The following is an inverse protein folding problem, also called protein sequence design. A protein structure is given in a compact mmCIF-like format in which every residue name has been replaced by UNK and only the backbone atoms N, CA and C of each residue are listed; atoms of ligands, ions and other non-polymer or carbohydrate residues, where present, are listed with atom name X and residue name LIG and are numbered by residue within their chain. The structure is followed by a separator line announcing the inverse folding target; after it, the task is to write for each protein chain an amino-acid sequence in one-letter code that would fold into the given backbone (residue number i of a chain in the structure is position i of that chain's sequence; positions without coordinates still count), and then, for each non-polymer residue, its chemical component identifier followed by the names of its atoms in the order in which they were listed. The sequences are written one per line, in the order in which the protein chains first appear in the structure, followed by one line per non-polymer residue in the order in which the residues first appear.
data_IF_235540443751
#
_entry.id   IF_235540443751
#
_cell.length_a   1.000
_cell.length_b   1.000
_cell.length_c   1.000
_cell.angle_alpha   90.00
_cell.angle_beta   90.00
_cell.angle_gamma   90.00
#
_symmetry.space_group_name_H-M   'P 1'
#
loop_
_entity.id
_entity.type
_entity.pdbx_description
1 polymer ?
#
# COMPACT_ATOMS: atom_id res chain seq x y z
N UNK A 1 -14.79 -12.81 -22.32
CA UNK A 1 -15.33 -11.50 -21.65
C UNK A 1 -14.79 -11.60 -20.34
N UNK A 2 -14.53 -12.84 -19.61
CA UNK A 2 -14.56 -12.48 -17.78
C UNK A 2 -12.66 -11.82 -17.48
N UNK A 3 -11.95 -12.25 -18.46
CA UNK A 3 -10.38 -11.51 -18.05
C UNK A 3 -10.35 -10.50 -18.29
N UNK A 4 -11.17 -9.59 -18.82
CA UNK A 4 -11.12 -8.00 -18.88
C UNK A 4 -11.93 -7.13 -18.21
N UNK A 5 -12.83 -8.01 -17.52
CA UNK A 5 -13.11 -7.41 -16.20
C UNK A 5 -12.35 -7.00 -14.72
N UNK A 6 -11.29 -8.61 -14.70
CA UNK A 6 -10.72 -9.06 -13.64
C UNK A 6 -9.83 -8.38 -13.16
N UNK A 7 -8.50 -8.01 -14.48
CA UNK A 7 -8.07 -6.57 -14.87
C UNK A 7 -8.31 -4.85 -14.24
N UNK A 8 -9.71 -4.95 -14.97
CA UNK A 8 -10.13 -3.77 -14.70
C UNK A 8 -10.13 -3.16 -12.93
N UNK A 9 -10.87 -4.80 -12.57
CA UNK A 9 -10.82 -4.73 -10.86
C UNK A 9 -9.63 -4.89 -10.22
N UNK A 10 -8.10 -5.40 -10.42
CA UNK A 10 -7.07 -5.11 -9.74
C UNK A 10 -6.65 -3.99 -9.96
N UNK A 11 -6.45 -3.53 -11.42
CA UNK A 11 -6.23 -2.24 -11.73
C UNK A 11 -6.68 -0.73 -11.02
N UNK A 12 -8.00 -1.20 -9.91
CA UNK A 12 -9.06 -0.64 -9.28
C UNK A 12 -8.37 -0.46 -8.17
N UNK A 13 -7.93 -1.83 -7.35
CA UNK A 13 -7.41 -1.68 -6.30
C UNK A 13 -6.65 -1.76 -6.17
N UNK A 14 -5.06 -1.49 -6.84
CA UNK A 14 -3.86 -1.18 -7.31
C UNK A 14 -4.22 0.47 -6.44
N UNK A 15 -4.71 1.16 -7.56
CA UNK A 15 -5.10 3.06 -7.53
C UNK A 15 -5.68 3.11 -6.10
N UNK A 16 -6.75 2.30 -5.48
CA UNK A 16 -7.36 2.96 -4.28
C UNK A 16 -5.98 2.74 -2.88
N UNK A 17 -5.42 1.48 -3.04
CA UNK A 17 -3.60 1.14 -1.95
C UNK A 17 -3.05 2.64 -2.40
N UNK A 18 -3.09 2.85 -3.75
CA UNK A 18 -1.65 4.63 -3.81
C UNK A 18 -2.53 5.66 -3.22
N UNK A 19 -3.75 5.79 -3.58
CA UNK A 19 -4.63 7.31 -3.33
C UNK A 19 -4.47 7.06 -1.87
N UNK A 20 -5.04 6.31 -0.94
CA UNK A 20 -5.08 5.85 0.04
C UNK A 20 -3.06 6.30 0.95
N UNK A 21 -2.42 5.65 0.27
CA UNK A 21 -1.01 5.91 1.10
C UNK A 21 -1.07 7.84 1.03
N UNK A 22 -1.24 7.91 -0.75
CA UNK A 22 -0.73 9.76 -0.98
C UNK A 22 -1.69 9.91 -0.05
N UNK A 23 -2.66 9.87 0.30
CA UNK A 23 -3.58 10.96 1.04
C UNK A 23 -2.86 11.00 2.42
N UNK A 24 -2.59 9.93 3.38
CA UNK A 24 -1.49 9.64 4.22
C UNK A 24 -0.73 10.32 4.52
N UNK A 25 0.40 10.15 3.66
CA UNK A 25 1.31 10.70 3.09
C UNK A 25 1.18 12.66 3.14
N UNK A 26 0.23 13.05 2.30
CA UNK A 26 0.09 14.19 1.81
C UNK A 26 -0.53 15.05 3.75
N UNK A 27 -1.46 14.31 4.63
CA UNK A 27 -1.55 14.71 5.47
C UNK A 27 -0.81 14.81 6.68
N UNK A 28 0.01 13.64 6.88
CA UNK A 28 1.07 13.64 8.10
C UNK A 28 2.35 14.66 7.53
N UNK A 29 2.43 15.14 6.13
CA UNK A 29 3.65 16.25 6.11
C UNK A 29 2.89 17.59 6.19
N UNK A 30 1.80 17.41 6.27
CA UNK A 30 1.35 18.97 6.38
C UNK A 30 1.27 18.99 8.27
N UNK A 31 1.12 18.61 8.93
CA UNK A 31 1.64 18.15 10.19
C UNK A 31 3.15 18.62 10.49
N UNK A 32 3.46 17.76 9.65
CA UNK A 32 5.11 17.76 10.23
C UNK A 32 5.76 19.73 9.51
N UNK A 33 5.13 20.35 8.91
CA UNK A 33 5.37 21.04 8.33
C UNK A 33 4.69 22.28 9.32
N UNK A 34 3.08 22.11 9.87
CA UNK A 34 2.95 23.16 10.59
C UNK A 34 3.70 22.97 11.89
N UNK A 35 4.28 21.84 12.22
CA UNK A 35 5.03 22.28 13.56
C UNK A 35 5.96 22.77 13.39
N UNK A 36 7.10 22.55 12.42
CA UNK A 36 7.88 23.12 11.92
C UNK A 36 7.97 24.67 12.04
N UNK A 37 6.49 25.20 11.47
CA UNK A 37 6.71 26.76 10.65
C UNK A 37 6.40 26.97 12.65
N UNK A 38 5.38 26.44 13.35
CA UNK A 38 5.16 26.94 14.90
C UNK A 38 6.16 27.10 15.59
N UNK A 39 7.50 26.66 15.08
CA UNK A 39 8.05 26.55 16.19
C UNK A 39 8.48 25.62 17.38
N UNK A 40 7.90 24.28 16.64
CA UNK A 40 7.15 23.60 17.98
C UNK A 40 8.54 22.24 17.88
N UNK A 41 8.84 22.36 16.57
CA UNK A 41 9.96 21.40 16.36
C UNK A 41 11.51 21.38 16.14
N UNK A 42 12.74 21.63 16.12
CA UNK A 42 13.27 21.47 15.79
C UNK A 42 14.03 21.07 14.29
N UNK A 43 14.47 21.77 13.65
CA UNK A 43 14.85 20.63 12.16
C UNK A 43 15.38 19.52 11.68
N UNK A 44 16.16 19.13 12.60
CA UNK A 44 16.46 17.87 12.49
C UNK A 44 15.42 16.54 13.47
N UNK A 45 14.40 17.32 13.87
CA UNK A 45 13.27 16.51 14.22
C UNK A 45 12.27 16.70 13.45
N UNK A 46 12.11 17.50 12.13
CA UNK A 46 11.41 17.27 11.30
C UNK A 46 11.93 16.81 10.49
N UNK A 47 13.33 16.46 9.94
CA UNK A 47 13.97 15.72 9.25
C UNK A 47 13.59 13.76 9.12
N UNK A 48 13.80 13.70 10.87
CA UNK A 48 13.36 12.25 11.67
C UNK A 48 12.20 12.42 11.06
N UNK A 49 11.58 12.98 11.28
CA UNK A 49 9.57 12.53 11.18
C UNK A 49 9.55 12.38 9.80
N UNK A 50 9.71 12.85 9.34
CA UNK A 50 10.01 12.75 7.25
C UNK A 50 10.27 11.37 7.12
N UNK A 51 11.50 10.88 7.57
CA UNK A 51 12.21 10.14 7.38
C UNK A 51 11.40 8.71 7.63
N UNK A 52 10.69 8.89 8.90
CA UNK A 52 10.11 7.89 9.55
C UNK A 52 8.26 7.41 9.08
N UNK A 53 8.25 8.60 8.68
CA UNK A 53 7.02 8.73 7.71
C UNK A 53 6.77 7.93 6.27
N UNK A 54 8.20 7.94 5.59
CA UNK A 54 8.35 7.71 4.44
C UNK A 54 8.28 6.06 4.68
N UNK A 55 9.75 5.62 5.66
CA UNK A 55 9.33 4.39 6.00
C UNK A 55 8.62 3.92 6.18
N UNK A 56 7.65 3.94 7.15
CA UNK A 56 6.38 3.62 7.28
C UNK A 56 5.22 3.40 6.35
N UNK A 57 5.18 4.32 5.68
CA UNK A 57 3.92 4.01 4.78
C UNK A 57 4.53 3.44 3.18
N UNK A 58 6.31 3.39 3.02
CA UNK A 58 6.74 2.35 2.59
C UNK A 58 6.55 1.12 2.63
N UNK A 59 6.43 0.55 4.12
CA UNK A 59 6.23 -1.06 4.65
C UNK A 59 4.81 -1.02 4.55
N UNK A 60 3.85 -0.35 4.73
CA UNK A 60 2.52 -0.63 4.72
C UNK A 60 2.16 -0.55 3.49
N UNK A 61 2.38 0.51 2.22
CA UNK A 61 2.39 -0.11 0.87
C UNK A 61 2.75 -1.57 0.50
N UNK A 62 3.87 -1.93 1.14
CA UNK A 62 4.65 -3.17 0.09
C UNK A 62 3.45 -4.68 1.24
N UNK A 63 3.42 -4.22 2.52
CA UNK A 63 2.08 -5.35 3.18
C UNK A 63 0.88 -5.18 2.08
N UNK A 64 0.48 -4.32 1.52
CA UNK A 64 -1.46 -4.13 1.39
C UNK A 64 -0.84 -5.12 0.04
N UNK A 65 0.39 -4.42 -0.42
CA UNK A 65 0.36 -5.09 -2.27
C UNK A 65 0.50 -6.64 -2.36
N UNK A 66 1.38 -7.22 -1.38
CA UNK A 66 1.99 -8.74 -0.89
C UNK A 66 0.51 -9.18 -0.67
N UNK A 67 -0.50 -8.68 0.08
CA UNK A 67 -1.73 -9.31 0.51
C UNK A 67 -2.69 -9.50 -0.70
N UNK A 68 -2.62 -8.17 -1.33
CA UNK A 68 -3.43 -8.30 -2.59
C UNK A 68 -3.12 -9.46 -3.78
N UNK A 69 -1.94 -9.33 -3.94
CA UNK A 69 -1.50 -9.92 -4.65
C UNK A 69 -1.10 -11.87 -4.17
N UNK A 70 -1.68 -12.13 -3.01
CA UNK A 70 -1.70 -13.64 -2.31
C UNK A 70 -2.73 -13.79 -2.46
N UNK A 71 -3.80 -13.07 -2.10
CA UNK A 71 -5.61 -12.82 -2.82
C UNK A 71 -5.73 -13.58 -4.42
N UNK A 72 -5.03 -12.70 -5.20
CA UNK A 72 -4.98 -12.81 -6.71
C UNK A 72 -4.52 -14.00 -6.68
N UNK A 73 -3.16 -14.68 -6.26
CA UNK A 73 -2.85 -15.53 -6.64
C UNK A 73 -3.58 -17.26 -5.77
N UNK A 74 -4.22 -17.05 -4.84
CA UNK A 74 -5.08 -17.64 -4.29
C UNK A 74 -6.50 -18.06 -5.21
N UNK A 75 -7.44 -16.62 -5.68
CA UNK A 75 -8.40 -16.83 -6.53
C UNK A 75 -7.92 -17.73 -7.96
N UNK A 76 -6.50 -17.11 -8.29
CA UNK A 76 -6.25 -17.83 -9.52
C UNK A 76 -7.02 -19.22 -10.00
N UNK A 77 -7.87 -19.53 -10.89
CA UNK A 77 -8.46 -20.79 -11.66
C UNK A 77 -6.92 -21.44 -12.39
N UNK A 78 -6.26 -20.48 -13.23
CA UNK A 78 -5.07 -21.20 -13.93
C UNK A 78 -3.80 -21.90 -12.93
N UNK A 79 -3.75 -21.07 -11.57
CA UNK A 79 -2.85 -21.32 -10.88
C UNK A 79 -3.16 -22.84 -10.11
N UNK A 80 -4.87 -22.72 -9.42
CA UNK A 80 -5.00 -24.11 -9.65
C UNK A 80 -5.36 -25.32 -10.11
N UNK A 81 -5.55 -25.04 -11.39
CA UNK A 81 -5.03 -25.60 -12.72
C UNK A 81 -3.59 -26.44 -13.19
N UNK A 82 -2.48 -25.83 -12.94
CA UNK A 82 -1.29 -26.19 -13.25
C UNK A 82 -0.49 -26.37 -12.13
N UNK A 83 -0.74 -26.44 -10.89
CA UNK A 83 -0.08 -26.38 -10.05
C UNK A 83 -0.53 -27.26 -9.17
N UNK A 84 -1.63 -28.19 -9.06
CA UNK A 84 -1.94 -28.77 -8.68
C UNK A 84 -1.96 -28.96 -6.85
N UNK A 85 -1.50 -27.63 -6.10
CA UNK A 85 -1.45 -27.57 -4.97
C UNK A 85 -2.57 -26.96 -4.24
N UNK A 86 -3.38 -27.82 -3.27
CA UNK A 86 -4.09 -27.30 -2.43
C UNK A 86 -3.15 -26.76 -1.05
N UNK A 87 -3.49 -25.52 -0.70
CA UNK A 87 -2.82 -24.35 0.34
C UNK A 87 -3.68 -25.12 1.61
N UNK A 88 -3.23 -24.82 2.50
CA UNK A 88 -3.89 -25.13 4.00
C UNK A 88 -5.41 -24.56 4.17
N UNK A 89 -5.51 -23.73 3.36
CA UNK A 89 -6.66 -22.93 2.98
C UNK A 89 -7.63 -22.89 2.59
N UNK A 90 -7.48 -23.81 1.13
CA UNK A 90 -8.72 -24.32 -0.02
C UNK A 90 -9.05 -25.46 0.93
#
# INVERSE_FOLDING_TARGET
MMMLTQTHQEGAVLMSIIQEMMETITKEMKLIFDQAVSGKSAFNDVIFDIQELMRKSGVELAEDLFSLLDETINESTQRKKDWHIQRKAD
#
